data_IF_120317382208
#
_entry.id   IF_120317382208
#
_cell.length_a   1.000
_cell.length_b   1.000
_cell.length_c   1.000
_cell.angle_alpha   90.00
_cell.angle_beta   90.00
_cell.angle_gamma   90.00
#
_symmetry.space_group_name_H-M   'P 1'
#
loop_
_entity.id
_entity.type
_entity.pdbx_description
1 polymer ?
#
# COMPACT_ATOMS: atom_id res chain seq x y z
N UNK A 1 -13.49 -0.38 7.56
CA UNK A 1 -12.25 -0.83 6.11
C UNK A 1 -10.82 -0.53 6.33
N UNK A 2 -9.97 -1.67 6.28
CA UNK A 2 -8.75 -2.02 6.44
C UNK A 2 -7.97 -1.18 5.40
N UNK A 3 -6.55 -0.94 5.41
CA UNK A 3 -5.62 -0.25 3.98
C UNK A 3 -5.23 -1.47 3.68
N UNK A 4 -5.44 -3.06 3.88
CA UNK A 4 -5.50 -4.10 3.01
C UNK A 4 -6.22 -4.31 1.84
N UNK A 5 -7.87 -3.95 2.37
CA UNK A 5 -8.73 -4.28 1.59
C UNK A 5 -8.58 -2.87 0.57
N UNK A 6 -8.58 -1.87 1.31
CA UNK A 6 -8.64 -0.52 0.27
C UNK A 6 -7.69 -0.62 -0.97
N UNK A 7 -5.87 -1.12 -0.29
CA UNK A 7 -5.04 -1.48 -1.67
C UNK A 7 -4.99 -2.66 -2.60
N UNK A 8 -6.09 -3.67 -2.14
CA UNK A 8 -6.17 -4.74 -2.99
C UNK A 8 -7.54 -4.36 -3.83
N UNK A 9 -8.69 -3.93 -3.55
CA UNK A 9 -9.15 -3.23 -4.32
C UNK A 9 -8.62 -2.01 -5.29
N UNK A 10 -7.97 -1.01 -4.98
CA UNK A 10 -7.57 -0.62 -6.43
C UNK A 10 -6.83 -1.15 -6.70
N UNK A 11 -6.26 -2.15 -6.60
CA UNK A 11 -4.98 -3.14 -7.86
C UNK A 11 -5.83 -3.58 -8.47
N UNK A 12 -6.93 -4.49 -8.03
CA UNK A 12 -7.79 -5.10 -8.83
C UNK A 12 -8.85 -4.27 -9.94
N UNK A 13 -8.72 -2.78 -9.82
CA UNK A 13 -9.60 -1.86 -10.77
C UNK A 13 -8.34 -1.08 -11.92
N UNK A 14 -6.93 -1.40 -11.20
CA UNK A 14 -5.74 -0.59 -11.76
C UNK A 14 -5.74 -1.86 -13.03
N UNK A 15 -5.81 -2.99 -12.36
CA UNK A 15 -5.60 -4.27 -13.55
C UNK A 15 -6.54 -4.95 -14.76
N UNK A 16 -8.23 -4.31 -13.96
CA UNK A 16 -8.94 -4.33 -15.22
C UNK A 16 -9.02 -3.00 -15.75
N UNK A 17 -8.23 -1.94 -15.65
CA UNK A 17 -8.11 -1.22 -16.41
C UNK A 17 -7.05 -1.09 -17.02
N UNK A 18 -6.00 -2.16 -16.73
CA UNK A 18 -5.47 -2.34 -17.22
C UNK A 18 -3.84 -1.38 -17.35
N UNK A 19 -3.85 -0.73 -16.66
CA UNK A 19 -2.55 -0.14 -15.94
C UNK A 19 -1.42 -1.00 -15.79
N UNK A 20 -1.77 -1.67 -14.83
CA UNK A 20 -0.94 -2.86 -13.77
C UNK A 20 -0.70 -3.99 -14.59
N UNK A 21 0.13 -5.09 -14.37
CA UNK A 21 -0.07 -6.38 -15.15
C UNK A 21 -0.51 -7.61 -13.96
N UNK A 22 -1.40 -8.44 -14.46
CA UNK A 22 -0.92 -9.63 -13.74
C UNK A 22 0.72 -10.43 -13.43
N UNK A 23 0.51 -11.10 -12.38
CA UNK A 23 1.82 -11.74 -11.83
C UNK A 23 1.68 -13.09 -12.04
N UNK A 24 0.61 -13.49 -12.99
CA UNK A 24 0.45 -15.19 -13.54
C UNK A 24 -0.06 -15.95 -12.53
N UNK A 25 -0.23 -15.90 -11.48
CA UNK A 25 -0.74 -16.57 -9.88
C UNK A 25 -1.95 -16.18 -9.66
N UNK A 26 -3.05 -17.01 -9.25
CA UNK A 26 -4.05 -17.52 -9.13
C UNK A 26 -4.31 -16.97 -7.58
N UNK A 27 -5.00 -16.25 -7.19
CA UNK A 27 -5.85 -16.10 -5.97
C UNK A 27 -7.44 -16.74 -6.07
N UNK A 28 -7.84 -17.46 -5.09
CA UNK A 28 -9.47 -17.84 -4.95
C UNK A 28 -9.85 -16.48 -4.07
N UNK A 29 -10.39 -15.43 -4.15
CA UNK A 29 -11.32 -14.61 -3.60
C UNK A 29 -12.42 -14.43 -3.42
N UNK A 30 -13.04 -14.95 -1.93
CA UNK A 30 -14.34 -14.87 -1.65
C UNK A 30 -15.21 -13.37 -2.38
N UNK A 31 -16.24 -13.20 -3.04
CA UNK A 31 -16.63 -12.44 -3.82
C UNK A 31 -17.60 -11.65 -2.66
N UNK A 32 -18.34 -10.43 -2.29
CA UNK A 32 -19.45 -10.16 -1.30
C UNK A 32 -20.97 -11.01 -1.97
N UNK A 33 -20.73 -11.90 -2.60
CA UNK A 33 -21.42 -13.03 -2.79
C UNK A 33 -21.43 -14.25 -2.41
N UNK A 34 -20.18 -14.45 -1.49
CA UNK A 34 -20.15 -15.77 -0.58
C UNK A 34 -19.62 -16.78 -2.25
N UNK A 35 -18.85 -15.91 -3.45
CA UNK A 35 -18.85 -16.55 -4.23
C UNK A 35 -17.22 -16.98 -4.63
N UNK A 36 -16.55 -18.22 -4.73
CA UNK A 36 -15.13 -18.29 -4.67
C UNK A 36 -14.74 -18.14 -6.05
N UNK A 37 -14.24 -16.64 -6.41
CA UNK A 37 -13.70 -16.20 -7.89
C UNK A 37 -12.07 -16.53 -7.88
N UNK A 38 -11.73 -17.19 -9.04
CA UNK A 38 -10.70 -17.44 -8.94
C UNK A 38 -10.08 -16.26 -10.33
N UNK A 39 -9.38 -15.04 -9.66
CA UNK A 39 -8.59 -14.04 -10.44
C UNK A 39 -7.68 -14.17 -10.25
N UNK A 40 -6.37 -13.45 -11.78
CA UNK A 40 -5.68 -13.40 -11.20
C UNK A 40 -5.01 -12.61 -10.35
N UNK A 41 -3.86 -12.72 -9.95
CA UNK A 41 -3.26 -11.69 -8.63
C UNK A 41 -2.77 -10.35 -9.69
N UNK A 42 -2.84 -9.22 -9.22
CA UNK A 42 -3.05 -8.05 -9.70
C UNK A 42 -1.23 -7.92 -9.48
N UNK A 43 -0.41 -7.35 -9.63
CA UNK A 43 0.88 -6.51 -9.46
C UNK A 43 0.81 -6.00 -8.30
N UNK A 44 1.88 -6.38 -7.03
CA UNK A 44 1.88 -5.91 -5.98
C UNK A 44 2.41 -4.18 -5.96
N UNK A 45 1.43 -3.32 -5.46
CA UNK A 45 1.80 -1.63 -5.42
C UNK A 45 2.01 -1.41 -3.53
N UNK A 46 3.10 -1.07 -3.82
CA UNK A 46 3.40 -0.38 -2.27
C UNK A 46 3.60 1.49 -2.33
N UNK A 47 3.31 1.67 -1.29
CA UNK A 47 4.71 3.04 -1.16
C UNK A 47 5.96 3.23 -1.01
N UNK A 48 6.22 4.16 -1.19
CA UNK A 48 8.11 4.45 -0.97
C UNK A 48 8.14 3.87 -0.03
N UNK A 49 7.39 4.45 1.12
CA UNK A 49 8.07 3.35 2.42
C UNK A 49 7.83 2.12 2.50
N UNK A 50 6.35 1.62 1.85
CA UNK A 50 6.19 0.24 1.96
C UNK A 50 7.59 -0.45 0.95
N UNK A 51 7.99 -0.01 -0.06
CA UNK A 51 8.95 -0.52 -0.60
C UNK A 51 10.39 -1.01 0.13
N UNK A 52 10.60 0.38 0.90
CA UNK A 52 11.49 0.27 2.16
C UNK A 52 11.71 -0.81 2.73
N UNK A 53 10.76 -1.15 3.43
CA UNK A 53 10.32 -2.33 3.97
C UNK A 53 10.60 -3.48 3.48
N UNK A 54 10.96 -3.58 2.35
CA UNK A 54 10.71 -4.75 1.44
C UNK A 54 12.10 -4.89 1.26
N UNK A 55 12.99 -3.83 1.54
CA UNK A 55 14.27 -3.79 1.23
C UNK A 55 14.53 -3.37 -0.56
N UNK A 56 13.57 -2.50 -0.57
CA UNK A 56 13.77 -2.08 -2.08
C UNK A 56 13.20 -0.54 -2.19
N UNK A 57 14.03 0.02 -3.14
CA UNK A 57 13.93 1.32 -3.44
C UNK A 57 13.38 1.87 -4.68
N UNK A 58 12.30 3.14 -4.44
CA UNK A 58 11.57 3.22 -6.00
C UNK A 58 12.99 4.10 -6.72
N UNK A 59 13.50 4.36 -7.53
CA UNK A 59 14.17 4.29 -8.98
C UNK A 59 14.18 6.04 -8.66
N UNK A 60 15.01 6.12 -9.00
CA UNK A 60 15.20 8.01 -8.68
C UNK A 60 14.18 8.54 -10.08
N UNK A 61 13.08 9.69 -10.20
CA UNK A 61 12.61 10.30 -11.28
C UNK A 61 11.72 9.48 -11.99
N UNK A 62 11.03 8.42 -11.03
CA UNK A 62 9.77 7.47 -11.42
C UNK A 62 8.16 8.42 -10.71
N UNK A 63 7.57 8.71 -11.37
CA UNK A 63 6.56 9.04 -10.87
C UNK A 63 4.95 7.93 -10.60
N UNK A 64 4.87 8.24 -9.69
CA UNK A 64 3.89 7.39 -8.56
C UNK A 64 2.58 6.76 -10.18
N UNK A 65 2.24 5.26 -10.30
CA UNK A 65 1.19 4.79 -11.28
C UNK A 65 0.08 5.16 -11.19
N UNK A 66 -0.41 5.50 -9.30
CA UNK A 66 -1.93 5.17 -8.51
C UNK A 66 -1.60 6.09 -7.67
N UNK A 67 -2.50 6.85 -6.87
CA UNK A 67 -2.94 7.16 -6.17
C UNK A 67 -4.17 7.49 -5.69
N UNK A 68 -4.23 6.94 -4.14
CA UNK A 68 -5.27 7.27 -3.51
C UNK A 68 -5.51 7.33 -2.15
N UNK A 69 -6.74 7.34 -1.31
CA UNK A 69 -6.77 7.34 -0.14
C UNK A 69 -6.58 6.45 1.08
N UNK A 70 -5.64 6.17 1.70
CA UNK A 70 -5.44 5.14 2.70
C UNK A 70 -5.46 6.04 4.04
N UNK A 71 -5.58 4.61 5.22
CA UNK A 71 -6.23 5.33 6.62
C UNK A 71 -4.37 5.32 7.19
N UNK A 72 -4.07 6.14 7.74
CA UNK A 72 -3.16 6.83 8.35
C UNK A 72 -3.11 6.59 9.86
N UNK A 73 -2.54 5.96 10.49
CA UNK A 73 -2.11 6.26 12.11
C UNK A 73 -1.08 6.95 12.43
N UNK A 74 -1.42 8.35 13.03
CA UNK A 74 -0.45 8.59 14.22
C UNK A 74 -0.60 8.85 15.18
N UNK A 75 0.08 8.79 16.07
CA UNK A 75 0.59 8.99 17.39
C UNK A 75 1.43 10.02 17.46
N UNK A 76 0.66 11.14 18.51
CA UNK A 76 1.03 12.64 18.82
C UNK A 76 1.39 12.37 20.02
N UNK A 77 2.67 11.99 20.43
CA UNK A 77 3.32 12.60 21.89
C UNK A 77 2.85 14.15 22.38
N UNK A 78 2.13 14.15 23.16
CA UNK A 78 1.86 16.10 23.35
C UNK A 78 2.36 15.56 24.54
N UNK A 79 4.08 16.39 24.71
CA UNK A 79 4.46 16.60 26.06
C UNK A 79 3.70 18.15 26.60
N UNK A 80 3.04 17.30 27.90
CA UNK A 80 2.29 18.77 28.25
C UNK A 80 2.97 18.37 29.79
N UNK A 81 3.44 19.39 30.44
CA UNK A 81 4.34 19.86 31.73
C UNK A 81 3.05 19.04 32.36
N UNK A 82 3.39 18.59 33.52
CA UNK A 82 1.94 17.75 34.47
C UNK A 82 1.39 16.70 33.91
N UNK A 83 2.16 15.69 34.11
CA UNK A 83 1.70 14.33 34.62
C UNK A 83 0.49 13.96 33.86
N UNK A 84 -0.22 13.51 32.86
CA UNK A 84 -0.62 12.43 32.74
C UNK A 84 0.06 12.09 31.05
N UNK A 85 0.00 10.83 30.38
CA UNK A 85 0.86 10.68 29.43
C UNK A 85 -0.38 10.18 28.61
N UNK A 86 -0.83 10.84 27.78
CA UNK A 86 -2.28 10.86 26.89
C UNK A 86 -2.19 10.46 25.70
N UNK A 87 -1.80 9.47 25.34
CA UNK A 87 -1.60 8.91 24.22
C UNK A 87 -2.80 9.22 23.03
N UNK A 88 -2.73 10.58 22.40
CA UNK A 88 -3.91 10.46 21.36
C UNK A 88 -3.49 9.94 20.08
N UNK A 89 -3.73 8.92 19.92
CA UNK A 89 -4.03 8.27 19.07
C UNK A 89 -5.59 8.98 17.38
N UNK A 90 -4.07 9.19 16.74
CA UNK A 90 -5.50 9.63 15.56
C UNK A 90 -5.05 8.71 14.38
N UNK A 91 -6.55 8.58 13.54
CA UNK A 91 -6.40 8.40 12.25
C UNK A 91 -7.26 9.22 11.42
N UNK A 92 -6.40 9.54 10.29
CA UNK A 92 -7.27 9.78 8.88
C UNK A 92 -6.48 9.51 7.44
N UNK A 93 -7.76 10.03 7.04
CA UNK A 93 -7.11 9.41 5.55
C UNK A 93 -6.36 10.39 4.63
N UNK A 94 -5.49 9.72 4.26
CA UNK A 94 -4.25 10.89 3.27
C UNK A 94 -4.13 10.19 1.76
N UNK A 95 -4.28 11.12 1.33
CA UNK A 95 -3.64 10.78 0.07
C UNK A 95 -2.16 9.96 -0.11
N UNK A 96 -2.10 9.05 -0.35
CA UNK A 96 -0.62 8.06 -0.92
C UNK A 96 -0.22 7.82 -1.99
N UNK A 97 1.37 7.94 -2.44
CA UNK A 97 1.34 6.98 -3.95
C UNK A 97 1.53 6.11 -4.13
N UNK A 98 1.56 5.48 -5.09
CA UNK A 98 1.77 3.98 -5.09
C UNK A 98 2.85 3.71 -6.48
N UNK A 99 3.72 2.85 -5.80
CA UNK A 99 4.07 2.51 -7.11
C UNK A 99 4.48 0.91 -7.11
N UNK A 100 5.08 0.91 -8.48
CA UNK A 100 5.01 -1.03 -9.05
C UNK A 100 6.60 -1.89 -8.32
N UNK A 101 6.50 -2.90 -8.51
CA UNK A 101 7.57 -3.63 -8.65
C UNK A 101 8.74 -2.91 -9.72
N UNK A 102 8.21 -3.08 -11.09
CA UNK A 102 9.28 -2.54 -12.32
C UNK A 102 9.56 -1.51 -11.75
N UNK A 103 9.04 0.18 -11.03
CA UNK A 103 9.33 1.14 -10.95
C UNK A 103 10.58 1.09 -9.76
N UNK A 104 10.60 -0.02 -9.17
CA UNK A 104 11.49 0.01 -8.15
C UNK A 104 12.92 -1.11 -8.23
N UNK A 105 13.99 -0.97 -7.66
CA UNK A 105 15.47 -1.54 -7.44
C UNK A 105 15.86 -1.93 -6.40
N UNK A 106 16.58 -2.83 -6.33
CA UNK A 106 16.72 -3.48 -4.71
C UNK A 106 17.86 -2.89 -3.78
N UNK A 107 17.58 -2.49 -2.91
CA UNK A 107 18.58 -1.82 -2.06
C UNK A 107 19.95 -2.73 -1.99
N UNK A 108 21.11 -2.33 -2.46
CA UNK A 108 22.32 -3.54 -2.33
C UNK A 108 22.77 -3.08 -0.55
N UNK A 109 22.55 -3.55 -0.06
CA UNK A 109 23.26 -3.72 1.23
C UNK A 109 24.60 -3.95 1.10
N UNK A 110 25.15 -2.34 0.93
CA UNK A 110 26.58 -2.18 1.05
C UNK A 110 27.32 -3.08 2.12
N UNK A 111 27.99 -3.76 2.43
CA UNK A 111 28.87 -4.69 3.43
C UNK A 111 29.26 -3.83 4.41
#
# INVERSE_FOLDING_TARGET
>A
MTNEAIILNNRIELMKQGIIKSTGRYITVENEKGEKVELEEPEELHTYRGWQEHKRQVKKGEKSIATFLIWKHTVTKKKTEENENEEKEKMFMTKAFFFTVGQTESIKEEK
#
